data_IF_844083851177
#
_entry.id   IF_844083851177
#
_cell.length_a   1.000
_cell.length_b   1.000
_cell.length_c   1.000
_cell.angle_alpha   90.00
_cell.angle_beta   90.00
_cell.angle_gamma   90.00
#
_symmetry.space_group_name_H-M   'P 1'
#
loop_
_entity.id
_entity.type
_entity.pdbx_description
1 polymer ?
#
# COMPACT_ATOMS: atom_id res chain seq x y z
N UNK A 1 -5.35 -9.48 -3.79
CA UNK A 1 -6.52 -8.88 -3.29
C UNK A 1 -5.53 -7.85 -1.74
N UNK A 2 -5.38 -6.77 -1.19
CA UNK A 2 -4.67 -6.18 0.10
C UNK A 2 -5.30 -7.27 0.63
N UNK A 3 -4.30 -7.49 1.99
CA UNK A 3 -4.95 -8.08 3.31
C UNK A 3 -4.79 -7.21 3.86
N UNK A 4 -3.73 -6.47 4.21
CA UNK A 4 -3.55 -5.49 5.13
C UNK A 4 -3.17 -4.05 4.65
N UNK A 5 -3.32 -2.62 5.24
CA UNK A 5 -2.54 -1.72 4.90
C UNK A 5 -1.75 -0.59 6.18
N UNK A 6 -0.98 -0.39 6.14
CA UNK A 6 -0.31 -0.40 7.50
C UNK A 6 0.18 1.51 7.56
N UNK A 7 -0.42 2.48 8.26
CA UNK A 7 0.33 3.75 8.22
C UNK A 7 1.71 3.42 9.06
N UNK A 8 2.24 4.76 8.46
CA UNK A 8 3.78 5.23 9.15
C UNK A 8 3.51 4.94 10.57
N UNK A 9 4.92 4.24 11.06
CA UNK A 9 4.51 4.37 12.74
C UNK A 9 4.75 5.74 13.34
N UNK A 10 4.45 5.95 14.66
CA UNK A 10 5.14 6.72 15.14
C UNK A 10 6.53 6.90 15.95
N UNK A 11 7.31 6.39 15.37
CA UNK A 11 8.72 6.14 15.58
C UNK A 11 8.98 6.42 14.54
N UNK A 12 8.85 6.16 13.52
CA UNK A 12 9.57 6.30 11.96
C UNK A 12 8.76 7.57 11.53
N UNK A 13 8.05 8.24 11.82
CA UNK A 13 7.29 9.71 11.91
C UNK A 13 7.99 10.50 12.84
N UNK A 14 8.54 10.33 14.14
CA UNK A 14 9.65 10.80 14.94
C UNK A 14 10.82 11.47 13.98
N UNK A 15 11.16 9.92 13.53
CA UNK A 15 12.62 9.87 12.81
C UNK A 15 12.31 10.95 11.32
N UNK A 16 11.73 11.99 11.16
CA UNK A 16 11.23 12.53 9.64
C UNK A 16 10.95 11.44 8.86
N UNK A 17 10.78 10.44 8.72
CA UNK A 17 10.30 9.54 8.10
C UNK A 17 8.76 9.43 7.59
N UNK A 18 8.06 8.24 6.47
CA UNK A 18 6.63 8.25 6.56
C UNK A 18 6.45 7.14 5.45
N UNK A 19 6.25 5.93 5.93
CA UNK A 19 6.12 4.84 4.79
C UNK A 19 4.89 4.02 4.93
N UNK A 20 3.81 3.85 4.14
CA UNK A 20 2.73 2.79 4.02
C UNK A 20 3.23 1.68 3.88
N UNK A 21 2.74 0.45 3.86
CA UNK A 21 2.62 -0.84 3.55
C UNK A 21 1.61 -1.60 3.36
N UNK A 22 1.42 -1.99 2.14
CA UNK A 22 0.69 -2.72 1.50
C UNK A 22 0.38 -4.41 1.58
N UNK A 23 0.42 -5.10 2.22
CA UNK A 23 0.58 -6.76 1.91
C UNK A 23 -0.90 -7.03 1.28
N UNK A 24 -0.11 -8.20 0.16
CA UNK A 24 -0.97 -9.11 -0.39
C UNK A 24 -0.40 -10.01 -0.39
N UNK A 25 -1.33 -11.37 0.03
CA UNK A 25 -1.01 -12.60 0.21
C UNK A 25 -2.40 -13.35 -0.57
N UNK A 26 -1.96 -14.57 -0.47
CA UNK A 26 -2.62 -15.48 -0.83
C UNK A 26 -3.39 -15.61 -2.25
N UNK A 27 -3.16 -15.06 -3.41
CA UNK A 27 -3.53 -14.43 -4.66
C UNK A 27 -2.97 -15.58 -5.58
N UNK A 28 -3.85 -15.91 -6.28
CA UNK A 28 -3.45 -16.60 -7.90
C UNK A 28 -4.15 -16.44 -9.10
N UNK A 29 -3.96 -16.58 -10.30
CA UNK A 29 -2.33 -16.81 -10.39
C UNK A 29 -1.29 -15.07 -9.93
N UNK A 30 -0.46 -15.16 -10.75
CA UNK A 30 1.12 -14.29 -9.81
C UNK A 30 1.03 -12.93 -10.42
N UNK A 31 -0.02 -12.73 -11.07
CA UNK A 31 -0.18 -11.44 -11.96
C UNK A 31 -1.57 -10.77 -11.00
N UNK A 32 -0.64 -9.33 -10.70
CA UNK A 32 -1.83 -8.34 -9.97
C UNK A 32 -1.37 -6.78 -10.15
N UNK A 33 -2.29 -5.83 -10.52
CA UNK A 33 -1.85 -3.89 -10.47
C UNK A 33 -2.11 -3.72 -9.05
N UNK A 34 -1.30 -2.71 -8.50
CA UNK A 34 -1.52 -2.00 -7.45
C UNK A 34 -1.39 -0.16 -7.83
N UNK A 35 -2.42 0.15 -7.18
CA UNK A 35 -2.58 1.74 -7.50
C UNK A 35 -2.53 2.32 -5.78
N UNK A 36 -1.70 3.27 -5.85
CA UNK A 36 -1.78 3.79 -4.69
C UNK A 36 -2.82 5.49 -4.52
N UNK A 37 -3.75 5.28 -3.95
CA UNK A 37 -4.40 6.96 -3.99
C UNK A 37 -4.05 8.07 -3.11
N UNK A 38 -3.91 9.34 -2.87
CA UNK A 38 -4.26 9.99 -2.07
C UNK A 38 -5.48 11.06 -2.07
N UNK A 39 -6.12 10.86 -1.39
CA UNK A 39 -7.85 11.51 -1.16
C UNK A 39 -8.52 11.14 -2.66
N UNK A 40 -8.33 9.78 -2.75
CA UNK A 40 -8.84 9.31 -4.18
C UNK A 40 -8.18 9.29 -5.11
N UNK A 41 -6.61 10.21 -5.37
CA UNK A 41 -6.67 10.87 -6.41
C UNK A 41 -5.61 9.53 -6.92
N UNK A 42 -4.85 8.73 -7.86
CA UNK A 42 -4.21 8.27 -7.83
C UNK A 42 -2.15 8.65 -8.13
N UNK A 43 -1.36 8.04 -7.06
CA UNK A 43 -0.07 8.69 -7.20
C UNK A 43 0.91 7.61 -7.49
N UNK A 44 1.80 7.58 -8.19
CA UNK A 44 3.14 7.10 -8.47
C UNK A 44 4.14 6.93 -7.97
N UNK A 45 4.21 8.17 -6.99
CA UNK A 45 5.52 9.29 -6.77
C UNK A 45 5.99 7.89 -5.38
N UNK A 46 6.74 7.63 -5.44
CA UNK A 46 7.54 6.99 -4.04
C UNK A 46 6.94 5.85 -3.83
N UNK A 47 6.36 5.18 -4.88
CA UNK A 47 5.72 3.56 -4.67
C UNK A 47 6.74 2.74 -5.29
N UNK A 48 7.02 1.30 -4.38
CA UNK A 48 7.59 0.46 -4.89
C UNK A 48 7.10 -0.62 -4.34
N UNK A 49 7.08 -1.85 -5.48
CA UNK A 49 6.65 -3.27 -5.13
C UNK A 49 7.47 -4.11 -5.35
N UNK A 50 7.50 -5.52 -4.55
CA UNK A 50 8.25 -6.26 -4.90
C UNK A 50 7.80 -7.28 -5.84
N UNK A 51 8.53 -8.26 -6.80
CA UNK A 51 7.97 -9.02 -7.25
C UNK A 51 6.87 -10.14 -6.55
N UNK A 52 5.81 -10.72 -6.90
CA UNK A 52 5.22 -11.76 -6.50
C UNK A 52 5.92 -13.12 -6.46
N UNK A 53 5.91 -13.41 -4.77
CA UNK A 53 6.64 -14.84 -4.86
C UNK A 53 5.87 -15.82 -4.71
N UNK A 54 5.78 -16.80 -4.98
CA UNK A 54 5.09 -17.91 -4.65
C UNK A 54 5.36 -19.00 -2.95
N UNK A 55 4.50 -18.81 -2.49
CA UNK A 55 4.94 -19.38 -1.44
C UNK A 55 3.67 -20.71 -1.01
N UNK A 56 4.51 -22.02 -1.16
CA UNK A 56 3.18 -23.36 -1.64
C UNK A 56 2.65 -23.17 -3.23
N UNK A 57 1.00 -22.70 -3.13
CA UNK A 57 0.63 -22.69 -4.00
C UNK A 57 -0.33 -21.49 -4.36
N UNK A 58 0.21 -20.41 -3.33
CA UNK A 58 -0.56 -19.01 -3.69
C UNK A 58 0.51 -18.06 -3.68
N UNK A 59 0.53 -16.77 -4.10
CA UNK A 59 1.51 -15.91 -4.33
C UNK A 59 1.10 -14.55 -3.60
N UNK A 60 2.47 -14.05 -3.08
CA UNK A 60 2.80 -12.83 -1.82
C UNK A 60 3.50 -11.88 -2.16
N UNK A 61 3.08 -10.59 -2.05
CA UNK A 61 3.85 -9.55 -2.86
C UNK A 61 3.52 -8.17 -1.51
N UNK A 62 4.29 -7.04 -1.51
CA UNK A 62 4.40 -6.34 -0.89
C UNK A 62 4.48 -4.91 -1.66
N UNK A 63 3.39 -3.85 -1.51
CA UNK A 63 3.94 -2.82 -2.30
C UNK A 63 3.79 -1.35 -1.08
N UNK A 64 5.09 -0.49 -1.02
CA UNK A 64 5.26 0.49 0.07
C UNK A 64 5.17 1.82 -0.66
N UNK A 65 4.87 2.68 -0.05
CA UNK A 65 4.78 4.25 -0.08
C UNK A 65 5.53 4.95 0.44
N UNK A 66 6.64 5.67 0.20
CA UNK A 66 7.08 6.54 1.05
C UNK A 66 6.89 7.73 1.23
N UNK A 67 6.83 8.63 1.62
CA UNK A 67 6.83 9.75 1.72
C UNK A 67 6.97 10.61 3.06
N UNK A 68 7.15 11.70 3.11
CA UNK A 68 7.25 13.09 3.94
C UNK A 68 6.21 12.51 5.33
N UNK A 69 6.46 12.92 6.39
CA UNK A 69 5.68 12.71 7.30
C UNK A 69 4.58 14.10 7.42
N UNK A 70 5.18 15.59 6.16
CA UNK A 70 4.51 16.02 6.23
C UNK A 70 2.82 16.09 5.07
N UNK A 71 3.80 14.85 4.14
CA UNK A 71 2.94 14.75 2.54
C UNK A 71 1.84 13.77 3.49
N UNK A 72 2.19 12.95 4.52
CA UNK A 72 1.58 11.97 5.23
C UNK A 72 0.01 12.91 5.83
N UNK A 73 0.83 13.93 6.64
CA UNK A 73 -0.20 14.69 7.30
C UNK A 73 -1.47 15.49 7.08
N UNK A 74 -0.62 16.51 5.49
CA UNK A 74 -1.62 16.80 4.59
C UNK A 74 -2.67 16.36 4.08
N UNK A 75 -2.75 15.14 4.11
CA UNK A 75 -4.05 14.09 3.18
C UNK A 75 -4.98 13.74 4.54
N UNK A 76 -6.30 13.32 3.66
CA UNK A 76 -7.44 12.60 4.55
C UNK A 76 -6.99 11.41 4.58
N UNK A 77 -6.65 10.85 3.52
CA UNK A 77 -6.63 9.13 3.71
C UNK A 77 -5.37 8.97 1.98
N UNK A 78 -4.95 7.51 2.76
CA UNK A 78 -4.24 7.02 1.62
C UNK A 78 -4.75 5.67 1.18
N UNK A 79 -5.31 5.56 0.13
CA UNK A 79 -5.14 3.63 -0.38
C UNK A 79 -4.50 3.03 -1.12
N UNK A 80 -4.54 1.82 -0.55
CA UNK A 80 -3.98 0.70 -1.44
C UNK A 80 -4.62 -0.48 -2.42
N UNK A 81 -5.15 0.40 -3.65
CA UNK A 81 -6.03 -1.31 -4.56
C UNK A 81 -5.71 -1.43 -5.42
N UNK A 82 -6.12 -2.78 -4.99
CA UNK A 82 -5.12 -3.79 -5.85
C UNK A 82 -6.30 -4.47 -6.86
N UNK A 83 -5.84 -4.41 -8.17
CA UNK A 83 -6.84 -5.37 -9.04
C UNK A 83 -5.93 -6.78 -9.45
N UNK A 84 -6.43 -8.01 -9.18
CA UNK A 84 -6.25 -9.06 -9.44
C UNK A 84 -7.35 -10.01 -10.07
N UNK A 85 -7.22 -10.64 -11.18
CA UNK A 85 -8.40 -11.37 -11.64
C UNK A 85 -9.53 -10.38 -12.04
N UNK A 86 -9.12 -9.53 -12.46
CA UNK A 86 -10.47 -8.27 -12.76
C UNK A 86 -11.25 -7.70 -11.64
N UNK A 87 -11.05 -8.53 -10.46
CA UNK A 87 -11.40 -7.89 -9.47
C UNK A 87 -10.68 -6.83 -8.73
N UNK A 88 -11.23 -5.81 -7.85
CA UNK A 88 -10.92 -4.53 -7.61
C UNK A 88 -11.15 -5.00 -6.09
N UNK A 89 -9.77 -4.95 -5.23
CA UNK A 89 -10.06 -4.69 -4.03
C UNK A 89 -9.61 -3.51 -2.84
N UNK A 90 -9.62 -2.53 -2.42
CA UNK A 90 -9.06 -1.58 -2.07
C UNK A 90 -9.31 -1.39 0.02
N UNK A 91 -7.92 -0.74 0.67
CA UNK A 91 -7.86 -0.51 1.68
C UNK A 91 -7.48 0.76 1.77
N UNK A 92 -7.75 1.55 2.71
CA UNK A 92 -7.76 2.74 3.16
C UNK A 92 -7.42 3.09 4.77
N UNK A 93 -5.99 4.35 4.97
CA UNK A 93 -5.52 4.53 6.31
C UNK A 93 -5.56 6.09 6.28
N UNK A 94 -6.17 6.18 7.24
CA UNK A 94 -6.00 7.67 8.06
C UNK A 94 -5.15 8.14 8.77
N UNK A 95 -4.85 9.82 8.67
CA UNK A 95 -3.50 10.24 9.63
C UNK A 95 -4.20 10.15 11.09
N UNK A 96 -3.74 10.02 12.05
CA UNK A 96 -4.24 10.50 13.16
C UNK A 96 -4.75 11.89 13.16
N UNK A 97 -5.74 12.18 14.06
CA UNK A 97 -5.69 13.56 13.95
C UNK A 97 -4.72 14.25 15.39
#
# INVERSE_FOLDING_TARGET
>A
PPRSLFPPSSEELQANKATLLCLMSDFYPGILMVTWKADGTPITQGVQMTTPSKHTKKYTASSYLSLTPRQWRSRRSYSCQVTHEGSTVEKTVAPAK
#
